data_IF_536664065023
#
_entry.id   IF_536664065023
#
_cell.length_a   1.000
_cell.length_b   1.000
_cell.length_c   1.000
_cell.angle_alpha   90.00
_cell.angle_beta   90.00
_cell.angle_gamma   90.00
#
_symmetry.space_group_name_H-M   'P 1'
#
loop_
_entity.id
_entity.type
_entity.pdbx_description
1 polymer ?
#
# COMPACT_ATOMS: atom_id res chain seq x y z
N UNK A 1 -9.81 20.08 9.90
CA UNK A 1 -9.02 19.45 11.06
C UNK A 1 -7.71 20.59 11.23
N UNK A 2 -6.80 20.75 10.27
CA UNK A 2 -5.39 21.69 10.03
C UNK A 2 -5.79 22.94 10.86
N UNK A 3 -6.93 23.42 10.66
CA UNK A 3 -7.35 24.77 10.53
C UNK A 3 -8.31 24.95 12.20
N UNK A 4 -8.59 23.87 12.69
CA UNK A 4 -9.07 24.26 13.70
C UNK A 4 -7.60 23.67 15.40
N UNK A 5 -6.62 22.97 14.92
CA UNK A 5 -5.34 23.11 15.41
C UNK A 5 -4.74 24.17 15.65
N UNK A 6 -4.51 24.97 14.24
CA UNK A 6 -3.79 26.23 13.80
C UNK A 6 -5.00 27.60 14.27
N UNK A 7 -5.84 27.26 14.73
CA UNK A 7 -6.64 28.47 14.85
C UNK A 7 -6.90 29.34 13.85
N UNK A 8 -6.92 29.38 12.62
CA UNK A 8 -6.63 30.32 11.14
C UNK A 8 -7.91 29.66 10.89
N UNK A 9 -8.51 31.34 10.59
CA UNK A 9 -9.23 31.48 9.50
C UNK A 9 -9.26 31.60 8.40
N UNK A 10 -8.06 31.72 7.98
CA UNK A 10 -7.58 32.12 6.25
C UNK A 10 -8.02 30.87 5.28
N UNK A 11 -8.32 31.69 4.12
CA UNK A 11 -8.33 30.66 3.36
C UNK A 11 -7.83 29.88 2.33
N UNK A 12 -7.13 28.94 1.92
CA UNK A 12 -6.34 28.47 1.22
C UNK A 12 -6.86 28.24 -0.37
N UNK A 13 -5.83 28.49 -1.25
CA UNK A 13 -6.04 27.72 -2.53
C UNK A 13 -5.51 26.84 -2.64
N UNK A 14 -5.78 25.43 -2.92
CA UNK A 14 -4.99 23.94 -3.12
C UNK A 14 -4.94 23.51 -4.62
N UNK A 15 -3.69 23.76 -5.08
CA UNK A 15 -3.57 23.26 -6.22
C UNK A 15 -2.36 22.20 -6.46
N UNK A 16 -3.25 21.16 -6.93
CA UNK A 16 -2.31 19.54 -7.14
C UNK A 16 -2.33 18.77 -8.28
N UNK A 17 -1.28 18.07 -8.31
CA UNK A 17 -1.09 17.76 -9.45
C UNK A 17 -0.42 16.13 -9.24
N UNK A 18 -0.90 15.40 -9.83
CA UNK A 18 -0.02 14.05 -9.80
C UNK A 18 1.32 13.82 -11.01
N UNK A 19 1.94 12.95 -10.35
CA UNK A 19 2.95 12.92 -11.63
C UNK A 19 2.80 11.38 -12.34
N UNK A 20 2.10 10.44 -12.41
CA UNK A 20 1.31 9.34 -12.19
C UNK A 20 0.05 8.81 -12.19
N UNK A 21 -0.28 8.20 -13.38
CA UNK A 21 -1.83 8.37 -13.63
C UNK A 21 -3.01 7.87 -12.75
N UNK A 22 -4.24 8.41 -13.01
CA UNK A 22 -4.87 7.78 -11.91
C UNK A 22 -6.37 6.74 -11.87
N UNK A 23 -6.06 6.19 -10.77
CA UNK A 23 -7.67 5.35 -11.13
C UNK A 23 -6.63 3.98 -11.55
N UNK A 24 -5.32 3.80 -11.56
CA UNK A 24 -4.84 2.63 -11.80
C UNK A 24 -4.30 1.30 -10.85
N UNK A 25 -4.95 1.72 -9.58
CA UNK A 25 -4.34 1.04 -8.42
C UNK A 25 -3.18 1.77 -7.88
N UNK A 26 -2.70 3.00 -8.22
CA UNK A 26 -0.94 3.47 -8.11
C UNK A 26 -1.51 4.30 -6.75
N UNK A 27 -2.38 4.44 -5.53
CA UNK A 27 -2.54 4.94 -4.51
C UNK A 27 -2.50 6.53 -4.64
N UNK A 28 -3.42 6.91 -5.75
CA UNK A 28 -3.22 8.50 -6.28
C UNK A 28 -3.88 9.23 -4.57
N UNK A 29 -4.87 8.48 -3.83
CA UNK A 29 -5.67 9.70 -3.01
C UNK A 29 -4.87 9.02 -1.93
N UNK A 30 -3.97 8.06 -1.69
CA UNK A 30 -3.12 8.30 -0.51
C UNK A 30 -2.33 9.31 -0.85
N UNK A 31 -1.15 8.98 -1.68
CA UNK A 31 -0.51 10.23 -2.28
C UNK A 31 -0.44 11.40 -1.99
N UNK A 32 -1.77 11.88 -2.84
CA UNK A 32 -2.58 13.50 -2.73
C UNK A 32 -3.53 13.71 -1.13
N UNK A 33 -3.82 12.75 -0.30
CA UNK A 33 -3.96 12.81 0.72
C UNK A 33 -2.43 13.19 2.22
N UNK A 34 -1.61 12.49 1.85
CA UNK A 34 -0.73 12.93 2.58
C UNK A 34 0.04 14.11 2.12
N UNK A 35 0.31 14.28 0.58
CA UNK A 35 1.01 15.64 0.53
C UNK A 35 0.18 16.73 0.68
N UNK A 36 -1.43 16.74 0.37
CA UNK A 36 -2.21 17.82 1.34
C UNK A 36 -2.21 17.83 2.62
N UNK A 37 -2.06 17.07 3.78
CA UNK A 37 -2.12 17.19 5.24
C UNK A 37 -0.63 17.57 5.55
N UNK A 38 0.52 17.41 4.75
CA UNK A 38 2.10 18.14 5.23
C UNK A 38 2.01 19.62 4.67
N UNK A 39 1.12 19.67 3.50
CA UNK A 39 1.24 21.00 2.80
C UNK A 39 0.37 22.28 3.78
N UNK A 40 -0.97 21.41 4.29
CA UNK A 40 -1.53 22.21 4.82
C UNK A 40 -1.28 22.32 6.59
N UNK A 41 -0.31 21.74 7.29
CA UNK A 41 0.96 22.27 8.20
C UNK A 41 1.47 23.20 8.36
N UNK A 42 2.17 23.20 6.74
CA UNK A 42 3.48 23.91 6.49
C UNK A 42 2.09 25.43 5.99
N UNK A 43 1.48 25.69 5.75
CA UNK A 43 1.03 26.71 5.00
C UNK A 43 0.25 27.21 6.18
N UNK A 44 -0.19 26.69 7.38
CA UNK A 44 -0.64 26.79 7.97
C UNK A 44 -0.08 27.76 9.42
N UNK A 45 1.59 27.26 9.71
CA UNK A 45 2.20 27.45 10.59
C UNK A 45 2.20 27.18 12.06
N UNK A 46 1.13 25.74 12.14
CA UNK A 46 0.64 25.24 13.65
C UNK A 46 2.23 24.20 13.81
N UNK A 47 2.27 24.47 14.81
CA UNK A 47 3.47 22.82 15.24
C UNK A 47 3.01 21.79 15.29
N UNK A 48 3.39 20.48 14.25
CA UNK A 48 3.21 19.23 14.11
C UNK A 48 4.45 18.45 14.37
N UNK A 49 4.29 17.03 14.76
CA UNK A 49 4.63 16.06 14.26
C UNK A 49 4.18 14.97 13.00
N UNK A 50 5.28 14.09 12.28
CA UNK A 50 4.80 13.02 11.53
C UNK A 50 3.99 12.00 11.72
N UNK A 51 3.83 11.94 13.27
CA UNK A 51 2.12 11.69 13.63
C UNK A 51 0.81 12.38 13.24
N UNK A 52 0.77 13.84 13.59
CA UNK A 52 -0.23 14.31 13.63
C UNK A 52 -0.43 14.71 12.21
N UNK A 53 0.71 14.56 11.44
CA UNK A 53 0.32 14.48 9.81
C UNK A 53 -0.07 13.50 9.43
N UNK A 54 0.43 11.99 9.78
CA UNK A 54 -0.43 10.97 9.22
C UNK A 54 -1.37 10.77 9.92
N UNK A 55 -2.06 11.14 10.82
CA UNK A 55 -3.82 10.97 11.40
C UNK A 55 -3.98 11.95 10.96
N UNK A 56 -3.78 13.32 10.69
CA UNK A 56 -4.59 14.11 9.62
C UNK A 56 -4.73 13.56 8.27
N UNK A 57 -3.69 12.93 7.42
CA UNK A 57 -4.10 12.55 6.17
C UNK A 57 -5.23 11.26 5.81
N UNK A 58 -4.66 10.08 7.09
CA UNK A 58 -5.82 9.35 6.86
C UNK A 58 -6.99 9.29 6.65
N UNK A 59 -7.83 11.05 7.39
CA UNK A 59 -9.40 11.22 7.37
C UNK A 59 -9.55 11.07 6.04
N UNK A 60 -8.69 11.49 4.99
CA UNK A 60 -9.24 11.93 3.42
C UNK A 60 -8.77 10.45 3.03
N UNK A 61 -7.79 9.54 3.62
CA UNK A 61 -7.61 8.30 2.44
C UNK A 61 -7.09 7.77 3.71
N UNK A 62 -7.74 6.53 4.43
CA UNK A 62 -7.26 5.18 5.38
C UNK A 62 -5.34 5.04 4.96
N UNK A 63 -5.75 4.61 3.59
CA UNK A 63 -3.54 4.16 3.36
C UNK A 63 -3.06 6.02 3.45
N UNK A 64 -3.45 6.96 3.54
CA UNK A 64 -2.25 7.93 3.23
C UNK A 64 -1.35 8.30 4.20
N UNK A 65 -2.05 7.64 5.64
CA UNK A 65 -1.17 7.55 6.77
C UNK A 65 0.37 6.87 6.63
N UNK A 66 0.21 5.77 6.21
CA UNK A 66 1.26 5.25 5.40
C UNK A 66 2.32 5.99 4.48
N UNK A 67 1.43 6.29 3.45
CA UNK A 67 2.93 7.56 2.52
C UNK A 67 3.38 8.84 2.89
N UNK A 68 2.63 9.12 4.39
CA UNK A 68 3.47 10.11 4.68
C UNK A 68 5.13 9.59 5.93
N UNK A 69 4.68 8.79 5.90
CA UNK A 69 6.08 7.86 7.11
C UNK A 69 7.18 7.54 5.85
N UNK A 70 6.65 7.47 5.08
CA UNK A 70 8.02 6.62 4.03
C UNK A 70 8.59 5.23 4.02
N UNK A 71 9.79 4.98 3.21
CA UNK A 71 9.97 3.38 3.48
C UNK A 71 9.02 2.12 3.90
N UNK A 72 9.46 1.29 4.58
CA UNK A 72 8.33 0.40 4.99
C UNK A 72 8.02 0.61 6.12
N UNK A 73 6.54 1.02 5.96
CA UNK A 73 5.68 1.57 6.93
C UNK A 73 4.59 0.63 7.64
N UNK A 74 4.16 0.82 8.85
CA UNK A 74 3.45 0.01 9.80
C UNK A 74 1.98 1.05 10.50
N UNK A 75 0.87 0.60 10.07
CA UNK A 75 -0.27 1.41 10.47
C UNK A 75 -0.57 0.89 11.67
N UNK A 76 -0.88 1.44 12.55
CA UNK A 76 -1.24 1.43 14.44
C UNK A 76 -2.69 1.98 14.43
N UNK A 77 -3.07 1.01 15.25
CA UNK A 77 -4.46 1.92 16.23
C UNK A 77 -3.92 1.50 17.56
N UNK A 78 -4.11 2.20 18.32
CA UNK A 78 -3.92 2.70 19.78
C UNK A 78 -4.99 3.46 20.79
N UNK A 79 -4.76 3.36 22.00
CA UNK A 79 -5.46 4.39 22.53
C UNK A 79 -5.14 5.79 21.92
N UNK A 80 -3.90 5.76 21.71
CA UNK A 80 -3.29 7.39 21.32
C UNK A 80 -3.89 7.95 19.77
N UNK A 81 -4.20 7.34 19.03
CA UNK A 81 -4.98 7.15 17.86
C UNK A 81 -4.71 6.51 16.47
N UNK A 82 -4.55 6.74 15.72
CA UNK A 82 -4.67 5.69 14.22
C UNK A 82 -3.95 6.17 13.37
N UNK A 83 -2.45 6.13 13.24
CA UNK A 83 -1.53 6.63 12.66
C UNK A 83 0.03 5.73 11.89
N UNK A 84 0.77 6.22 11.31
CA UNK A 84 1.16 5.29 10.70
C UNK A 84 2.86 5.39 10.96
N UNK A 85 3.59 4.53 11.81
CA UNK A 85 5.29 4.71 11.66
C UNK A 85 6.21 3.68 10.65
N UNK A 86 7.45 4.45 10.75
CA UNK A 86 8.39 4.08 9.83
C UNK A 86 9.10 2.45 10.62
N UNK A 87 8.89 1.67 9.86
CA UNK A 87 9.23 -0.11 10.22
C UNK A 87 10.77 -0.46 9.89
N UNK A 88 11.07 0.11 8.73
CA UNK A 88 12.00 0.24 7.98
C UNK A 88 12.31 1.14 7.09
N UNK A 89 13.52 1.70 7.00
CA UNK A 89 14.10 3.40 6.24
C UNK A 89 14.66 2.61 5.03
N UNK A 90 14.47 3.68 4.07
CA UNK A 90 14.93 3.01 2.69
C UNK A 90 15.93 2.64 2.06
N UNK A 91 17.01 3.37 3.14
CA UNK A 91 18.52 3.56 3.21
C UNK A 91 18.88 1.87 3.29
N UNK A 92 18.20 0.97 3.91
CA UNK A 92 18.33 -0.27 4.05
C UNK A 92 17.48 -1.69 3.16
N UNK A 93 17.05 -0.56 2.46
CA UNK A 93 16.61 -1.29 1.16
C UNK A 93 16.53 -0.90 -0.24
N UNK A 94 17.92 -0.23 -0.03
CA UNK A 94 18.23 0.58 -1.49
C UNK A 94 18.47 -0.42 -2.85
N UNK A 95 18.40 -1.65 -2.84
CA UNK A 95 18.99 -2.55 -3.60
C UNK A 95 17.44 -3.37 -4.11
N UNK A 96 16.25 -2.68 -3.38
CA UNK A 96 14.58 -3.24 -3.71
C UNK A 96 14.32 -2.42 -5.21
N UNK A 97 14.06 -3.22 -6.31
CA UNK A 97 13.10 -2.34 -6.67
C UNK A 97 11.79 -2.79 -7.20
N UNK A 98 11.22 -2.41 -7.40
CA UNK A 98 9.21 -2.29 -7.72
C UNK A 98 9.87 -2.52 -9.18
N UNK A 99 9.00 -3.06 -10.03
CA UNK A 99 8.46 -2.78 -11.07
C UNK A 99 6.67 -2.93 -11.13
N UNK A 100 6.32 -1.52 -11.60
CA UNK A 100 4.99 -1.57 -11.73
C UNK A 100 3.91 -2.13 -12.89
N UNK A 101 3.61 -3.03 -12.75
CA UNK A 101 3.18 -3.67 -14.47
C UNK A 101 1.23 -2.96 -14.58
N UNK A 102 1.30 -1.96 -14.91
CA UNK A 102 -0.01 -0.94 -15.23
C UNK A 102 -1.21 -2.31 -15.98
N UNK A 103 -2.49 -2.54 -15.49
CA UNK A 103 -3.61 -2.74 -15.70
C UNK A 103 -4.78 -2.28 -15.54
N UNK A 104 -5.18 -1.95 -16.49
CA UNK A 104 -6.81 -1.52 -16.34
C UNK A 104 -7.32 -2.63 -15.27
N UNK A 105 -8.18 -1.49 -14.56
CA UNK A 105 -9.01 -1.91 -12.99
C UNK A 105 -10.07 -0.80 -13.04
N UNK A 106 -11.46 -1.93 -12.98
CA UNK A 106 -12.55 -1.02 -12.99
C UNK A 106 -12.98 -1.63 -11.32
N UNK A 107 -12.02 -2.14 -10.13
CA UNK A 107 -12.39 -2.61 -9.15
C UNK A 107 -12.33 -1.00 -8.39
N UNK A 108 -13.30 -0.72 -7.49
CA UNK A 108 -13.16 0.22 -6.47
C UNK A 108 -13.16 0.10 -5.62
N UNK A 109 -11.89 0.51 -4.38
CA UNK A 109 -11.32 0.32 -3.37
C UNK A 109 -12.03 -0.15 -2.39
N UNK A 110 -13.17 0.88 -2.23
CA UNK A 110 -14.42 0.67 -0.81
C UNK A 110 -15.08 -0.99 -1.65
N UNK A 111 -15.49 -0.92 -2.58
CA UNK A 111 -16.17 -2.24 -2.82
C UNK A 111 -15.48 -3.37 -2.34
N UNK A 112 -14.14 -3.41 -2.56
CA UNK A 112 -13.12 -4.47 -1.70
C UNK A 112 -13.46 -4.68 -0.35
N UNK A 113 -13.58 -3.15 0.23
CA UNK A 113 -13.79 -3.61 1.66
C UNK A 113 -14.64 -4.31 2.42
N UNK A 114 -16.01 -3.14 1.61
CA UNK A 114 -17.14 -4.39 2.32
C UNK A 114 -17.25 -5.42 1.48
N UNK A 115 -16.99 -5.76 0.54
CA UNK A 115 -17.04 -7.45 0.28
C UNK A 115 -16.12 -8.05 1.38
N UNK A 116 -14.88 -7.86 1.69
CA UNK A 116 -14.22 -8.69 2.92
C UNK A 116 -14.88 -8.85 4.02
N UNK A 117 -15.63 -8.20 4.73
CA UNK A 117 -16.64 -8.47 5.67
C UNK A 117 -17.29 -9.54 5.41
N UNK A 118 -18.07 -9.64 4.12
CA UNK A 118 -19.27 -10.90 3.93
C UNK A 118 -18.81 -11.59 3.51
N UNK A 119 -17.65 -12.53 3.59
CA UNK A 119 -16.90 -13.50 3.39
C UNK A 119 -16.50 -14.56 4.20
N UNK A 120 -17.17 -15.79 4.27
CA UNK A 120 -16.72 -16.64 5.20
C UNK A 120 -15.33 -16.99 5.79
N UNK A 121 -14.17 -16.49 4.92
CA UNK A 121 -13.05 -16.24 5.01
C UNK A 121 -12.77 -15.25 5.89
N UNK A 122 -13.31 -14.19 5.81
CA UNK A 122 -13.08 -12.74 6.89
C UNK A 122 -12.44 -13.28 8.51
N UNK A 123 -12.74 -14.48 9.27
CA UNK A 123 -12.42 -14.35 10.70
C UNK A 123 -11.10 -15.08 10.22
N UNK A 124 -10.46 -16.22 9.47
CA UNK A 124 -9.57 -16.56 9.29
C UNK A 124 -8.25 -16.05 8.81
N UNK A 125 -9.13 -15.04 7.36
CA UNK A 125 -8.18 -13.65 7.56
C UNK A 125 -7.30 -13.10 8.48
N UNK A 126 -8.43 -12.72 9.66
CA UNK A 126 -7.97 -11.78 10.57
C UNK A 126 -6.76 -12.46 11.22
N UNK A 127 -6.91 -13.90 11.93
CA UNK A 127 -6.26 -14.79 12.53
C UNK A 127 -5.04 -14.64 11.85
N UNK A 128 -5.02 -14.97 10.34
CA UNK A 128 -3.74 -14.99 9.27
C UNK A 128 -2.94 -13.66 9.71
N UNK A 129 -3.51 -12.61 9.48
CA UNK A 129 -2.71 -11.60 9.33
C UNK A 129 -2.21 -10.89 10.86
N UNK A 130 -2.55 -11.09 11.81
CA UNK A 130 -2.06 -11.37 13.68
C UNK A 130 -0.79 -11.71 12.92
N UNK A 131 -0.24 -13.14 13.00
CA UNK A 131 0.44 -13.89 12.61
C UNK A 131 1.78 -13.31 11.52
N UNK A 132 0.71 -12.97 10.52
CA UNK A 132 1.76 -12.22 8.94
C UNK A 132 2.23 -11.55 9.72
N UNK A 133 1.60 -10.20 10.26
CA UNK A 133 2.35 -8.98 10.74
C UNK A 133 3.58 -9.18 11.95
N UNK A 134 3.16 -10.11 12.95
CA UNK A 134 4.58 -10.35 13.31
C UNK A 134 5.85 -11.04 12.25
N UNK A 135 5.11 -11.48 11.75
CA UNK A 135 6.80 -12.38 10.77
C UNK A 135 7.29 -11.29 9.40
N UNK A 136 6.55 -10.57 9.16
CA UNK A 136 6.57 -9.33 8.32
C UNK A 136 7.68 -8.26 9.21
N UNK A 137 7.20 -8.44 9.95
CA UNK A 137 8.04 -6.82 11.24
C UNK A 137 9.75 -8.01 11.51
N UNK A 138 9.36 -8.57 12.01
CA UNK A 138 10.70 -9.83 12.05
C UNK A 138 11.07 -9.51 10.63
N UNK A 139 10.85 -9.74 10.13
CA UNK A 139 11.43 -10.40 8.38
C UNK A 139 12.17 -8.58 7.75
N UNK A 140 11.50 -7.24 8.38
CA UNK A 140 11.66 -6.06 8.07
C UNK A 140 13.01 -5.84 8.64
N UNK A 141 13.19 -5.94 10.40
CA UNK A 141 13.64 -5.84 11.41
C UNK A 141 15.55 -6.74 10.79
N UNK A 142 15.42 -7.92 10.33
CA UNK A 142 16.50 -8.70 10.16
C UNK A 142 17.04 -8.10 8.37
N UNK A 143 15.74 -7.18 7.74
CA UNK A 143 16.52 -6.92 6.58
C UNK A 143 16.17 -8.36 5.78
N UNK A 144 15.57 -9.69 5.71
CA UNK A 144 15.15 -10.26 4.79
C UNK A 144 14.32 -10.13 3.68
N UNK A 145 14.72 -9.74 2.83
CA UNK A 145 13.81 -8.72 1.35
C UNK A 145 13.66 -9.67 0.79
N UNK A 146 13.65 -11.17 0.78
CA UNK A 146 13.14 -12.01 0.05
C UNK A 146 11.83 -12.20 0.56
N UNK A 147 12.04 -12.83 2.22
CA UNK A 147 11.02 -12.85 3.05
C UNK A 147 9.81 -12.35 2.90
N UNK A 148 10.25 -10.66 2.89
CA UNK A 148 9.18 -9.55 3.08
C UNK A 148 8.44 -9.72 1.65
N UNK A 149 8.93 -10.06 0.36
CA UNK A 149 8.37 -10.38 -0.78
C UNK A 149 7.46 -11.58 -0.61
N UNK A 150 7.87 -12.54 -0.01
CA UNK A 150 7.23 -13.72 -0.32
C UNK A 150 5.71 -13.96 0.93
N UNK A 151 6.02 -12.90 1.96
CA UNK A 151 5.07 -12.71 2.87
C UNK A 151 4.03 -12.01 2.21
N UNK A 152 4.44 -10.54 0.95
CA UNK A 152 3.49 -9.69 0.54
C UNK A 152 2.84 -10.23 -0.51
N UNK A 153 3.63 -11.47 -1.44
CA UNK A 153 3.12 -12.25 -2.15
C UNK A 153 1.90 -13.09 -1.86
N UNK A 154 1.93 -13.87 -0.37
CA UNK A 154 0.94 -14.91 0.39
C UNK A 154 -0.04 -13.93 0.12
N UNK A 155 -0.04 -12.76 1.41
CA UNK A 155 -0.85 -11.83 1.92
C UNK A 155 -1.86 -11.64 0.36
N UNK A 156 -1.49 -10.79 -0.82
CA UNK A 156 -1.97 -10.62 -1.87
C UNK A 156 -3.36 -11.89 -2.35
N UNK A 157 -2.25 -13.11 -2.00
CA UNK A 157 -3.37 -14.24 -2.40
C UNK A 157 -4.57 -14.75 -1.58
N UNK A 158 -4.26 -14.43 -0.14
CA UNK A 158 -5.30 -14.38 0.87
C UNK A 158 -6.26 -13.15 0.65
N UNK A 159 -5.86 -12.10 0.51
CA UNK A 159 -6.60 -11.18 0.21
C UNK A 159 -7.92 -11.13 -0.65
N UNK A 160 -6.95 -11.40 -2.05
CA UNK A 160 -8.21 -11.83 -2.76
C UNK A 160 -8.91 -12.83 -2.88
N UNK A 161 -8.34 -13.99 -2.28
CA UNK A 161 -9.41 -15.24 -1.71
C UNK A 161 -10.52 -15.12 -0.69
N UNK A 162 -10.29 -14.13 0.29
CA UNK A 162 -11.42 -13.12 1.03
C UNK A 162 -12.74 -12.16 0.19
N UNK A 163 -12.00 -11.50 -0.60
CA UNK A 163 -13.03 -11.02 -1.63
C UNK A 163 -13.52 -11.49 -2.65
N UNK A 164 -12.97 -12.30 -3.40
CA UNK A 164 -13.87 -13.30 -3.81
C UNK A 164 -14.73 -14.83 -3.63
N UNK A 165 -14.61 -14.59 -2.12
CA UNK A 165 -15.63 -15.55 -1.15
C UNK A 165 -16.63 -14.81 -0.69
N UNK A 166 -16.60 -13.49 -1.08
CA UNK A 166 -17.37 -12.32 -0.07
C UNK A 166 -18.82 -12.52 -1.15
N UNK A 167 -20.19 -11.88 -0.51
CA UNK A 167 -21.62 -12.07 -1.30
C UNK A 167 -21.69 -11.65 -2.85
N UNK A 168 -20.51 -10.66 -3.19
CA UNK A 168 -20.66 -10.41 -4.75
C UNK A 168 -19.84 -11.29 -4.84
N UNK A 169 -18.75 -11.63 -4.63
CA UNK A 169 -18.10 -12.33 -5.04
C UNK A 169 -16.64 -11.66 -6.58
N UNK A 170 -16.08 -10.04 -5.91
CA UNK A 170 -15.11 -9.66 -6.11
C UNK A 170 -14.05 -10.41 -6.82
N UNK A 171 -14.23 -10.53 -8.18
CA UNK A 171 -12.40 -10.50 -8.64
C UNK A 171 -12.19 -9.67 -9.36
N UNK A 172 -11.34 -9.25 -9.09
CA UNK A 172 -10.37 -7.44 -9.13
C UNK A 172 -9.37 -7.75 -10.45
N UNK A 173 -9.03 -9.53 -10.65
CA UNK A 173 -7.87 -9.95 -11.63
C UNK A 173 -8.55 -9.82 -13.33
N UNK A 174 -7.80 -9.44 -14.10
CA UNK A 174 -8.55 -9.79 -15.43
C UNK A 174 -7.03 -11.02 -15.74
N UNK A 175 -7.48 -11.18 -16.90
CA UNK A 175 -6.38 -12.37 -18.00
C UNK A 175 -5.54 -11.38 -18.07
N UNK A 176 -4.61 -10.10 -18.24
CA UNK A 176 -3.45 -9.86 -18.15
C UNK A 176 -2.80 -9.80 -16.63
N UNK A 177 -3.64 -9.46 -15.57
CA UNK A 177 -3.31 -9.88 -14.38
C UNK A 177 -2.66 -11.17 -14.30
N UNK A 178 -3.61 -12.42 -14.68
CA UNK A 178 -3.32 -13.52 -14.32
C UNK A 178 -1.79 -14.37 -14.94
N UNK A 179 -2.06 -13.43 -16.46
CA UNK A 179 -0.67 -13.91 -17.53
C UNK A 179 0.84 -13.31 -16.63
N UNK A 180 0.59 -11.78 -15.82
CA UNK A 180 1.88 -11.54 -14.99
C UNK A 180 2.01 -12.45 -14.22
N UNK A 181 0.99 -12.82 -13.34
CA UNK A 181 1.24 -13.67 -12.16
C UNK A 181 1.86 -14.90 -12.93
N UNK A 182 1.40 -15.14 -13.40
CA UNK A 182 2.24 -16.83 -14.19
C UNK A 182 3.57 -16.53 -14.82
N UNK A 183 3.68 -15.34 -15.24
CA UNK A 183 5.26 -15.25 -16.18
C UNK A 183 6.36 -15.07 -14.71
N UNK A 184 5.58 -14.06 -13.80
CA UNK A 184 6.68 -13.81 -12.50
C UNK A 184 7.42 -14.87 -12.05
N UNK A 185 6.23 -16.39 -11.95
CA UNK A 185 6.24 -17.23 -11.48
C UNK A 185 7.23 -18.19 -12.03
N UNK A 186 7.10 -18.10 -13.37
CA UNK A 186 8.17 -18.41 -14.43
C UNK A 186 9.32 -18.23 -14.17
N UNK A 187 9.75 -16.73 -14.27
CA UNK A 187 10.95 -15.80 -14.02
C UNK A 187 11.66 -16.29 -12.89
N UNK A 188 11.24 -16.64 -11.50
CA UNK A 188 11.52 -16.99 -10.35
C UNK A 188 12.34 -17.95 -10.60
N UNK A 189 12.74 -19.15 -11.48
CA UNK A 189 13.26 -19.80 -11.74
C UNK A 189 15.10 -19.16 -12.68
N UNK A 190 14.40 -18.14 -13.06
CA UNK A 190 16.06 -17.30 -13.35
C UNK A 190 16.72 -16.93 -12.04
N UNK A 191 15.97 -15.71 -11.45
CA UNK A 191 16.20 -14.44 -10.48
C UNK A 191 15.17 -14.32 -9.12
N UNK A 192 15.56 -14.16 -8.17
CA UNK A 192 14.39 -13.60 -7.57
C UNK A 192 13.20 -12.46 -7.56
N UNK A 193 11.81 -13.20 -7.86
CA UNK A 193 11.20 -11.81 -8.40
C UNK A 193 10.00 -12.54 -7.75
N UNK A 194 8.79 -11.85 -7.37
CA UNK A 194 7.98 -11.31 -6.82
C UNK A 194 6.62 -10.65 -7.00
N UNK A 195 5.64 -11.09 -6.75
CA UNK A 195 4.19 -9.85 -6.94
C UNK A 195 3.67 -9.40 -5.63
N UNK A 196 2.97 -8.35 -5.67
CA UNK A 196 2.22 -8.07 -4.90
C UNK A 196 0.83 -7.42 -5.61
N UNK A 197 -0.33 -7.35 -5.21
CA UNK A 197 -1.41 -6.79 -5.48
C UNK A 197 -2.14 -6.23 -4.49
N UNK A 198 -2.40 -4.84 -4.66
CA UNK A 198 -3.52 -4.60 -3.19
C UNK A 198 -4.67 -4.56 -3.69
N UNK A 199 -5.65 -3.98 -3.71
CA UNK A 199 -7.29 -4.55 -4.01
C UNK A 199 -7.70 -4.54 -5.56
N UNK A 200 -6.55 -3.80 -6.35
CA UNK A 200 -6.80 -3.71 -7.89
C UNK A 200 -6.46 -4.99 -8.47
N UNK A 201 -6.49 -4.78 -9.52
CA UNK A 201 -6.17 -5.61 -10.56
C UNK A 201 -3.87 -5.51 -11.06
N UNK A 202 -3.31 -4.10 -10.65
CA UNK A 202 -2.38 -3.99 -10.91
C UNK A 202 -0.99 -4.94 -10.16
N UNK A 203 -0.34 -5.77 -10.99
CA UNK A 203 0.70 -6.10 -10.05
C UNK A 203 1.91 -4.74 -9.73
N UNK A 204 2.51 -5.33 -8.90
CA UNK A 204 4.03 -4.68 -8.35
C UNK A 204 4.95 -5.75 -8.37
N UNK A 205 5.45 -5.61 -8.95
CA UNK A 205 7.09 -6.86 -9.39
C UNK A 205 8.21 -6.53 -8.25
N UNK A 206 8.31 -7.17 -7.39
CA UNK A 206 9.72 -6.88 -6.27
C UNK A 206 10.34 -8.27 -6.68
N UNK A 207 11.99 -7.19 -6.68
CA UNK A 207 13.34 -7.81 -7.63
C UNK A 207 14.12 -7.34 -6.64
N UNK A 208 15.32 -7.90 -6.66
CA UNK A 208 16.99 -7.07 -7.16
C UNK A 208 17.05 -6.17 -7.85
N UNK A 209 17.44 -4.90 -7.53
CA UNK A 209 18.00 -3.66 -8.71
C UNK A 209 19.02 -3.97 -9.88
N UNK A 210 19.74 -4.77 -9.44
CA UNK A 210 20.70 -5.54 -10.51
C UNK A 210 19.37 -6.33 -11.80
N UNK A 211 18.40 -6.93 -11.55
CA UNK A 211 17.58 -7.86 -12.22
C UNK A 211 16.52 -6.51 -13.29
N UNK A 212 16.20 -5.66 -12.45
CA UNK A 212 15.40 -4.56 -12.92
C UNK A 212 14.76 -4.84 -14.32
N UNK A 213 16.27 -4.36 -14.89
CA UNK A 213 16.36 -4.24 -16.44
C UNK A 213 15.86 -5.33 -17.32
N UNK A 214 16.03 -6.65 -16.75
CA UNK A 214 15.59 -8.13 -17.12
C UNK A 214 14.29 -7.76 -17.44
N UNK A 215 13.77 -7.75 -15.94
CA UNK A 215 12.46 -7.66 -15.63
C UNK A 215 11.81 -6.61 -16.62
N UNK A 216 12.38 -5.75 -16.95
CA UNK A 216 11.41 -5.00 -17.86
C UNK A 216 11.08 -5.05 -19.08
N UNK A 217 12.14 -6.12 -19.70
CA UNK A 217 11.96 -6.50 -20.89
C UNK A 217 11.43 -7.72 -21.10
N UNK A 218 10.73 -8.39 -20.38
CA UNK A 218 10.32 -9.73 -20.17
C UNK A 218 8.30 -9.25 -20.14
#
# INVERSE_FOLDING_TARGET
>A
KVRELSETTERAIVHSKNSFPQGVGLGSSSSGFAALALAAFEDSGADYDMKLVSETARLGSGSACRAVTGGISEWITDDSGSYSIQIGAPEDFKDWSIVVRLVESITVTEKAHEEVETSPLFKARLDYIEKTLCQMKDAVENKEVEKIWKLAEQDTRNLHAVTMTGNEGLFAWNAATAEIIHRTTELREEFPVYYSIDTGATPYLNTYREHEKQLISE
#
